data_IF_568270934448
#
_entry.id   IF_568270934448
#
_cell.length_a   1.000
_cell.length_b   1.000
_cell.length_c   1.000
_cell.angle_alpha   90.00
_cell.angle_beta   90.00
_cell.angle_gamma   90.00
#
_symmetry.space_group_name_H-M   'P 1'
#
loop_
_entity.id
_entity.type
_entity.pdbx_description
1 polymer ?
#
# COMPACT_ATOMS: atom_id res chain seq x y z
N UNK A 1 -50.45 -11.88 40.08
CA UNK A 1 -49.88 -13.56 39.76
C UNK A 1 -50.04 -13.82 38.38
N UNK A 2 -49.29 -14.45 38.47
CA UNK A 2 -48.27 -14.78 37.21
C UNK A 2 -47.61 -13.82 36.13
N UNK A 3 -46.80 -13.33 35.64
CA UNK A 3 -45.32 -14.56 35.59
C UNK A 3 -44.61 -14.33 34.69
N UNK A 4 -43.63 -13.45 33.89
CA UNK A 4 -42.37 -13.30 33.51
C UNK A 4 -42.21 -14.22 33.02
N UNK A 5 -41.57 -13.93 31.45
CA UNK A 5 -40.85 -14.52 30.83
C UNK A 5 -39.75 -13.63 30.32
N UNK A 6 -38.49 -13.22 30.52
CA UNK A 6 -37.22 -12.93 30.52
C UNK A 6 -36.99 -13.96 28.92
N UNK A 7 -36.45 -13.52 27.98
CA UNK A 7 -35.10 -14.16 26.71
C UNK A 7 -34.21 -13.38 26.48
N UNK A 8 -33.37 -13.37 27.06
CA UNK A 8 -32.30 -13.35 26.76
C UNK A 8 -31.75 -14.04 25.28
N UNK A 9 -31.65 -12.89 24.46
CA UNK A 9 -31.36 -13.93 23.05
C UNK A 9 -29.82 -13.26 23.21
N UNK A 10 -28.93 -14.15 23.29
CA UNK A 10 -27.67 -13.63 23.04
C UNK A 10 -26.93 -13.96 21.46
N UNK A 11 -26.68 -12.27 20.95
CA UNK A 11 -26.39 -12.04 19.80
C UNK A 11 -24.52 -12.71 20.16
N UNK A 12 -24.01 -13.62 20.39
CA UNK A 12 -22.91 -13.86 20.05
C UNK A 12 -22.94 -13.51 18.45
N UNK A 13 -22.01 -12.87 18.06
CA UNK A 13 -21.49 -12.28 17.00
C UNK A 13 -19.88 -13.25 17.22
N UNK A 14 -19.66 -14.42 16.69
CA UNK A 14 -18.23 -14.89 16.35
C UNK A 14 -17.39 -14.24 15.37
N UNK A 15 -16.37 -13.34 16.47
CA UNK A 15 -15.12 -13.09 15.30
C UNK A 15 -14.56 -13.98 15.50
N UNK A 16 -13.90 -14.93 13.82
CA UNK A 16 -13.26 -15.60 13.79
C UNK A 16 -11.46 -14.97 13.94
N UNK A 17 -10.53 -14.96 14.81
CA UNK A 17 -9.84 -14.52 14.82
C UNK A 17 -8.76 -15.44 13.48
N UNK A 18 -7.66 -14.66 12.48
CA UNK A 18 -7.04 -15.26 11.31
C UNK A 18 -6.07 -16.10 12.20
N UNK A 19 -5.77 -17.29 12.19
CA UNK A 19 -4.84 -18.20 12.98
C UNK A 19 -4.11 -18.30 11.90
N UNK A 20 -2.64 -17.46 12.06
CA UNK A 20 -1.19 -18.33 11.46
C UNK A 20 -0.76 -19.27 12.02
N UNK A 21 -1.05 -20.40 11.14
CA UNK A 21 -0.80 -21.78 12.26
C UNK A 21 0.46 -22.35 11.84
N UNK A 22 1.85 -21.85 12.26
CA UNK A 22 3.01 -22.39 12.60
C UNK A 22 2.71 -23.88 13.00
N UNK A 23 3.11 -24.81 12.97
CA UNK A 23 3.26 -26.65 13.44
C UNK A 23 2.74 -27.61 12.58
N UNK A 24 3.39 -27.67 11.94
CA UNK A 24 3.50 -29.48 11.33
C UNK A 24 4.27 -29.95 12.02
N UNK A 25 3.90 -31.19 13.09
CA UNK A 25 4.53 -32.04 13.78
C UNK A 25 5.27 -33.36 12.22
N UNK A 26 6.40 -33.38 12.57
CA UNK A 26 7.14 -34.91 11.54
C UNK A 26 6.22 -36.09 12.51
N UNK A 27 5.94 -37.07 11.40
CA UNK A 27 5.96 -38.44 12.02
C UNK A 27 6.64 -38.83 10.68
N UNK A 28 7.56 -39.97 10.99
CA UNK A 28 8.65 -40.76 10.42
C UNK A 28 7.79 -42.14 9.91
N UNK A 29 8.00 -42.52 8.22
CA UNK A 29 7.53 -43.89 8.22
C UNK A 29 7.42 -44.23 6.68
N UNK A 30 8.83 -44.66 6.00
CA UNK A 30 8.90 -46.16 5.13
C UNK A 30 8.87 -45.20 3.76
N UNK A 31 10.18 -46.13 3.70
CA UNK A 31 10.29 -46.03 1.98
C UNK A 31 9.24 -46.68 1.04
N UNK A 32 9.15 -45.56 -0.46
CA UNK A 32 8.98 -46.05 -1.63
C UNK A 32 9.27 -45.33 -2.89
N UNK A 33 10.28 -45.82 -3.56
CA UNK A 33 10.91 -45.26 -4.77
C UNK A 33 10.12 -44.34 -5.23
N UNK A 34 9.72 -43.23 -5.21
CA UNK A 34 9.23 -42.12 -6.01
C UNK A 34 10.56 -40.88 -6.78
N UNK A 35 9.52 -41.35 -7.75
CA UNK A 35 10.92 -40.31 -8.85
C UNK A 35 10.92 -39.02 -8.73
N UNK A 36 11.78 -38.19 -8.33
CA UNK A 36 11.81 -36.92 -8.21
C UNK A 36 11.68 -36.20 -9.41
N UNK A 37 9.99 -36.22 -9.16
CA UNK A 37 9.84 -34.73 -10.05
C UNK A 37 9.98 -33.67 -9.73
N UNK A 38 10.92 -33.26 -9.92
CA UNK A 38 11.48 -31.66 -9.52
C UNK A 38 10.35 -30.46 -9.68
N UNK A 39 9.59 -29.97 -9.11
CA UNK A 39 9.03 -28.93 -10.16
C UNK A 39 9.58 -27.64 -10.25
N UNK A 40 9.66 -27.85 -11.58
CA UNK A 40 10.06 -27.04 -12.53
C UNK A 40 9.44 -25.76 -12.42
N UNK A 41 9.81 -24.60 -11.45
CA UNK A 41 9.82 -23.57 -11.14
C UNK A 41 9.68 -22.94 -12.75
N UNK A 42 8.19 -22.87 -12.66
CA UNK A 42 7.99 -22.08 -14.02
C UNK A 42 7.91 -20.97 -13.34
N UNK A 43 9.25 -20.59 -14.48
CA UNK A 43 9.21 -18.71 -14.32
C UNK A 43 8.31 -18.06 -14.54
N UNK A 44 7.58 -17.25 -14.21
CA UNK A 44 7.05 -16.09 -14.58
C UNK A 44 7.18 -15.43 -15.83
N UNK A 45 5.94 -15.84 -16.90
CA UNK A 45 6.16 -15.18 -17.82
C UNK A 45 6.32 -13.53 -17.67
N UNK A 46 7.58 -12.58 -18.28
CA UNK A 46 7.61 -11.36 -18.32
C UNK A 46 6.36 -10.92 -18.54
N UNK A 47 6.01 -9.53 -17.84
CA UNK A 47 4.75 -9.44 -18.03
C UNK A 47 4.70 -8.12 -19.29
N UNK A 48 3.84 -8.65 -20.32
CA UNK A 48 3.37 -8.21 -21.29
C UNK A 48 2.84 -6.43 -21.20
N UNK A 49 4.14 -5.57 -21.42
CA UNK A 49 3.59 -4.04 -21.76
C UNK A 49 2.45 -3.54 -22.89
N UNK A 50 2.57 -2.72 -22.69
CA UNK A 50 1.34 -2.38 -23.76
C UNK A 50 2.37 -1.76 -24.92
N UNK A 51 1.82 -1.36 -26.06
CA UNK A 51 2.36 -0.94 -26.89
C UNK A 51 2.54 0.42 -26.72
N UNK A 52 3.06 1.01 -26.65
CA UNK A 52 3.01 2.93 -26.36
C UNK A 52 3.57 3.57 -27.53
N UNK A 53 2.71 4.45 -27.83
CA UNK A 53 2.66 5.47 -28.73
C UNK A 53 3.66 6.53 -28.68
N UNK A 54 4.02 7.11 -29.22
CA UNK A 54 4.93 8.44 -29.27
C UNK A 54 4.37 9.25 -28.42
N UNK A 55 2.68 9.57 -28.80
CA UNK A 55 2.45 10.26 -27.45
C UNK A 55 2.20 9.99 -26.23
N UNK A 56 1.97 8.76 -26.15
CA UNK A 56 1.82 8.08 -24.39
C UNK A 56 3.55 8.07 -24.18
N UNK A 57 4.71 8.06 -24.83
CA UNK A 57 5.78 7.80 -24.89
C UNK A 57 6.30 9.54 -24.02
N UNK A 58 5.77 10.97 -24.99
CA UNK A 58 6.26 12.04 -24.42
C UNK A 58 5.49 12.45 -22.82
N UNK A 59 3.53 11.66 -22.83
CA UNK A 59 3.08 11.90 -21.63
C UNK A 59 3.46 11.29 -20.14
N UNK A 60 4.35 9.84 -21.07
CA UNK A 60 4.86 9.37 -19.48
C UNK A 60 6.14 10.14 -19.14
N UNK A 61 6.89 10.95 -20.40
CA UNK A 61 8.07 11.68 -20.13
C UNK A 61 7.39 12.82 -18.92
N UNK A 62 6.08 13.47 -19.66
CA UNK A 62 5.73 14.88 -18.94
C UNK A 62 5.33 14.47 -17.31
N UNK A 63 4.73 13.33 -17.12
CA UNK A 63 4.13 12.65 -15.80
C UNK A 63 5.46 12.24 -14.87
N UNK A 64 6.70 11.87 -15.14
CA UNK A 64 7.83 11.53 -14.48
C UNK A 64 8.13 13.08 -13.95
N UNK A 65 8.13 14.16 -15.30
CA UNK A 65 8.99 15.51 -14.81
C UNK A 65 8.38 16.02 -13.50
N UNK A 66 6.91 16.13 -13.65
CA UNK A 66 6.02 16.53 -13.07
C UNK A 66 5.80 15.92 -11.55
N UNK A 67 5.51 14.61 -11.64
CA UNK A 67 6.45 14.33 -9.90
C UNK A 67 6.89 14.22 -9.55
N UNK A 68 8.30 14.30 -9.80
CA UNK A 68 9.44 14.68 -9.72
C UNK A 68 9.60 16.24 -9.05
N UNK A 69 8.97 17.07 -9.92
CA UNK A 69 8.73 18.38 -9.11
C UNK A 69 8.26 18.44 -8.19
N UNK A 70 7.62 17.82 -7.68
CA UNK A 70 6.70 17.46 -6.15
C UNK A 70 7.94 17.09 -5.15
N UNK A 71 8.58 17.87 -4.20
CA UNK A 71 9.38 17.66 -3.26
C UNK A 71 8.71 17.44 -1.79
N UNK A 72 7.18 18.46 -1.48
CA UNK A 72 6.53 18.20 -0.81
C UNK A 72 5.47 18.12 -0.86
N UNK A 73 4.08 17.42 -0.10
CA UNK A 73 2.92 17.42 -0.51
C UNK A 73 2.20 17.14 0.59
N UNK A 74 1.29 18.33 1.08
CA UNK A 74 0.13 17.85 1.76
C UNK A 74 -1.07 17.82 1.28
N UNK A 75 -1.91 16.74 1.60
CA UNK A 75 -3.22 16.22 0.93
C UNK A 75 -4.48 15.79 2.35
N UNK A 76 -5.70 16.14 1.67
CA UNK A 76 -6.45 15.37 2.40
C UNK A 76 -6.65 14.35 1.59
N UNK A 77 -7.21 12.58 1.40
CA UNK A 77 -7.31 11.94 1.38
C UNK A 77 -8.22 10.92 1.60
N UNK A 78 -8.95 10.43 0.59
CA UNK A 78 -10.03 8.97 0.97
C UNK A 78 -9.55 8.02 0.57
N UNK A 79 -9.23 6.70 1.28
CA UNK A 79 -8.98 5.59 1.09
C UNK A 79 -9.95 4.59 0.49
N UNK A 80 -9.97 3.42 -0.34
CA UNK A 80 -11.01 2.73 -0.45
C UNK A 80 -10.32 1.40 -0.80
N UNK A 81 -10.38 0.17 0.82
CA UNK A 81 -9.60 -0.83 0.69
C UNK A 81 -10.51 -1.92 -0.37
N UNK A 82 -10.10 -3.11 -0.57
CA UNK A 82 -10.93 -4.38 -1.43
C UNK A 82 -11.53 -5.03 -0.71
N UNK A 83 -12.11 -4.65 0.72
CA UNK A 83 -13.66 -5.02 0.81
C UNK A 83 -14.56 -4.35 0.76
N UNK A 84 -13.90 -2.95 0.47
CA UNK A 84 -15.10 -2.11 0.54
C UNK A 84 -14.81 -0.82 2.00
N UNK A 85 -14.52 -1.30 2.51
CA UNK A 85 -14.13 -0.49 3.53
C UNK A 85 -13.59 1.10 3.48
N UNK A 86 -14.03 2.37 3.90
CA UNK A 86 -13.40 3.62 3.23
C UNK A 86 -12.85 4.22 4.79
N UNK A 87 -11.75 4.97 4.63
CA UNK A 87 -11.03 5.81 5.27
C UNK A 87 -11.08 7.16 5.06
N UNK A 88 -10.84 8.00 5.43
CA UNK A 88 -9.96 9.59 5.41
C UNK A 88 -9.21 10.04 6.11
N UNK A 89 -8.55 10.97 5.62
CA UNK A 89 -7.66 11.43 6.89
C UNK A 89 -6.65 12.76 6.09
N UNK A 90 -5.86 12.63 6.50
CA UNK A 90 -4.46 13.50 6.12
C UNK A 90 -3.29 12.88 5.72
N UNK A 91 -2.86 13.18 4.87
CA UNK A 91 -1.70 12.91 3.45
C UNK A 91 -0.23 13.59 3.64
N UNK A 92 1.15 13.47 4.38
CA UNK A 92 2.08 14.32 4.07
C UNK A 92 3.33 13.53 3.10
N UNK A 93 3.69 14.11 2.48
CA UNK A 93 4.92 13.22 1.57
C UNK A 93 5.89 14.09 1.80
N UNK A 94 7.17 13.90 1.49
CA UNK A 94 8.28 14.85 1.15
C UNK A 94 9.51 13.48 0.77
N UNK A 95 9.99 13.91 -0.51
CA UNK A 95 10.67 12.64 -1.07
C UNK A 95 12.30 13.78 -0.86
N UNK A 96 13.04 12.16 -0.89
CA UNK A 96 12.56 10.88 -1.03
C UNK A 96 12.30 10.02 -0.28
N UNK A 97 10.98 9.33 -0.04
CA UNK A 97 11.42 7.92 0.60
C UNK A 97 10.44 8.14 2.03
N UNK A 98 9.74 9.44 2.20
CA UNK A 98 8.86 9.31 3.46
C UNK A 98 7.30 9.99 2.85
N UNK A 99 6.69 9.76 3.69
CA UNK A 99 5.12 9.30 3.43
C UNK A 99 4.64 9.24 5.15
N UNK A 100 3.49 10.43 5.39
CA UNK A 100 2.91 10.01 6.45
C UNK A 100 1.41 10.25 6.37
N UNK A 101 0.38 8.90 6.66
CA UNK A 101 -1.19 8.71 7.06
C UNK A 101 -1.46 9.13 7.99
N UNK A 102 -1.90 10.36 8.33
CA UNK A 102 -3.21 10.06 9.80
C UNK A 102 -4.83 9.95 9.50
N UNK A 103 -5.30 9.07 9.46
CA UNK A 103 -6.78 9.00 9.18
C UNK A 103 -7.63 9.51 10.08
N UNK A 104 -8.46 10.01 9.93
CA UNK A 104 -9.52 10.71 10.62
C UNK A 104 -10.20 9.84 11.78
N UNK A 105 -10.34 10.53 13.08
CA UNK A 105 -10.36 10.02 14.55
C UNK A 105 -11.46 8.58 14.76
N UNK A 106 -11.88 8.10 13.51
CA UNK A 106 -12.24 7.05 13.86
C UNK A 106 -11.31 5.84 13.61
N UNK A 107 -10.23 5.97 13.67
CA UNK A 107 -8.93 5.31 13.49
C UNK A 107 -7.86 5.23 13.95
N UNK A 108 -7.66 4.20 14.79
CA UNK A 108 -6.24 4.14 15.51
C UNK A 108 -4.97 3.70 14.74
N UNK A 109 -5.25 3.80 13.21
CA UNK A 109 -4.28 3.94 12.35
C UNK A 109 -3.31 4.67 12.02
N UNK A 110 -1.83 4.42 12.41
CA UNK A 110 -0.75 5.44 11.53
C UNK A 110 -0.24 4.31 10.40
N UNK A 111 -0.04 5.22 9.36
CA UNK A 111 0.70 4.44 8.09
C UNK A 111 1.51 5.72 7.81
N UNK A 112 3.14 5.10 8.32
CA UNK A 112 4.69 6.09 8.28
C UNK A 112 5.39 5.07 7.10
N UNK A 113 5.97 6.25 6.02
CA UNK A 113 7.27 5.74 5.88
C UNK A 113 8.34 6.87 5.92
N UNK A 114 9.79 6.11 5.96
CA UNK A 114 10.91 6.97 6.94
C UNK A 114 12.23 7.01 6.11
N UNK A 115 11.97 6.89 4.89
CA UNK A 115 12.79 6.23 3.64
C UNK A 115 13.34 4.71 3.66
N UNK A 116 13.47 4.12 4.96
CA UNK A 116 13.79 2.87 4.77
C UNK A 116 12.96 2.13 4.71
N UNK A 117 11.86 2.14 5.88
CA UNK A 117 10.55 0.77 5.87
C UNK A 117 8.95 2.09 6.11
N UNK A 118 8.40 1.34 5.69
CA UNK A 118 6.57 1.17 6.05
C UNK A 118 6.49 0.79 7.38
N UNK A 119 5.69 1.94 7.92
CA UNK A 119 5.24 1.10 9.40
C UNK A 119 4.03 1.22 9.04
N UNK A 120 3.18 0.30 9.59
CA UNK A 120 1.93 0.33 9.80
C UNK A 120 1.65 0.02 11.17
N UNK A 121 0.80 1.08 12.30
CA UNK A 121 0.68 1.02 13.51
C UNK A 121 -0.68 1.20 13.74
N UNK A 122 -1.62 -0.27 14.73
CA UNK A 122 -2.79 -0.19 14.92
C UNK A 122 -2.40 0.16 16.34
N UNK A 123 -3.15 1.19 17.09
CA UNK A 123 -3.03 1.59 18.36
C UNK A 123 -4.51 0.99 19.28
N UNK A 124 -5.35 0.66 18.79
CA UNK A 124 -5.86 -0.14 19.40
C UNK A 124 -5.84 -1.44 19.88
N UNK A 125 -5.11 -2.58 18.79
CA UNK A 125 -4.41 -3.53 19.23
C UNK A 125 -3.23 -3.36 19.64
N UNK A 126 -2.92 -2.52 19.74
CA UNK A 126 -0.82 -2.20 20.33
C UNK A 126 -0.43 -2.58 19.55
N UNK A 127 -0.71 -3.34 17.75
CA UNK A 127 0.32 -4.04 17.27
C UNK A 127 1.02 -2.93 16.11
N UNK A 128 2.51 -3.24 15.62
CA UNK A 128 2.83 -2.60 15.01
C UNK A 128 3.27 -3.52 13.99
N UNK A 129 3.47 -3.11 12.33
CA UNK A 129 4.44 -4.39 11.47
C UNK A 129 4.93 -3.05 10.77
N UNK A 130 6.04 -3.92 10.25
CA UNK A 130 7.06 -2.78 9.41
C UNK A 130 7.47 -3.71 7.98
N UNK A 131 7.69 -3.38 6.65
CA UNK A 131 8.34 -3.84 5.37
C UNK A 131 9.26 -3.16 4.95
N UNK A 132 10.32 -3.08 4.34
CA UNK A 132 10.93 -2.49 3.31
C UNK A 132 10.26 -1.08 2.14
N UNK A 133 10.84 -0.14 2.73
CA UNK A 133 9.73 0.76 1.73
C UNK A 133 10.03 0.35 0.18
N UNK A 134 11.39 0.06 -0.32
CA UNK A 134 11.71 -0.76 -1.65
C UNK A 134 11.49 -1.87 -2.29
N UNK A 135 10.31 -2.80 -1.12
CA UNK A 135 9.76 -4.28 -1.28
C UNK A 135 8.09 -3.54 -1.81
N UNK A 136 7.98 -2.51 -1.70
CA UNK A 136 6.50 -1.88 -1.83
C UNK A 136 6.28 -1.11 -2.80
N UNK A 137 5.50 -1.32 -3.83
CA UNK A 137 4.86 -0.50 -4.75
C UNK A 137 4.91 1.23 -4.55
N UNK A 138 4.41 1.43 -3.28
CA UNK A 138 4.66 2.92 -2.78
C UNK A 138 5.71 3.38 -2.99
N UNK A 139 7.20 2.72 -2.84
CA UNK A 139 8.20 2.78 -3.62
C UNK A 139 8.12 3.76 -4.73
N UNK A 140 7.79 3.99 -5.77
CA UNK A 140 7.82 3.79 -7.04
C UNK A 140 7.53 5.70 -7.17
N UNK A 141 5.86 6.09 -6.06
CA UNK A 141 5.61 7.09 -5.56
C UNK A 141 6.54 7.87 -4.81
N UNK A 142 7.49 7.56 -4.29
CA UNK A 142 8.69 8.19 -3.24
C UNK A 142 9.81 8.29 -3.23
N UNK A 143 10.27 7.41 -4.53
CA UNK A 143 11.28 7.40 -5.02
C UNK A 143 11.86 9.07 -5.72
N UNK A 144 13.08 9.38 -6.00
CA UNK A 144 13.88 10.68 -6.40
C UNK A 144 15.14 10.40 -7.39
N UNK A 145 15.18 10.94 -8.04
CA UNK A 145 13.64 10.98 -9.56
C UNK A 145 12.65 9.88 -9.65
N UNK A 146 11.53 10.97 -9.97
CA UNK A 146 11.06 9.39 -10.69
C UNK A 146 11.36 9.15 -11.91
N UNK A 147 10.99 7.96 -12.60
CA UNK A 147 11.53 7.27 -13.58
C UNK A 147 10.54 6.02 -13.73
N UNK A 148 10.46 5.63 -15.42
CA UNK A 148 9.45 4.54 -15.97
C UNK A 148 10.72 3.94 -16.30
N UNK A 149 11.95 4.16 -16.47
CA UNK A 149 12.67 2.69 -16.95
C UNK A 149 13.23 1.67 -16.40
N UNK A 150 12.54 1.64 -14.92
CA UNK A 150 12.82 0.27 -14.42
C UNK A 150 11.27 -0.39 -14.20
N UNK A 151 10.47 0.38 -15.23
CA UNK A 151 9.17 -0.52 -14.81
C UNK A 151 8.82 -0.65 -16.31
N UNK A 152 7.42 -1.75 -16.26
CA UNK A 152 6.49 -2.04 -17.40
C UNK A 152 5.33 -1.45 -17.30
N UNK A 153 4.74 -0.49 -18.53
CA UNK A 153 3.36 0.07 -18.18
C UNK A 153 2.83 -1.22 -18.93
N UNK A 154 1.95 -1.48 -18.60
CA UNK A 154 0.69 -2.28 -18.75
C UNK A 154 -0.48 -1.93 -19.26
N UNK A 155 -0.92 -0.50 -18.77
CA UNK A 155 -2.10 0.14 -19.29
C UNK A 155 -1.89 1.22 -19.22
N UNK A 156 -2.09 2.06 -20.25
CA UNK A 156 -2.65 3.58 -20.54
C UNK A 156 -3.46 3.98 -21.14
N UNK A 157 -4.27 4.36 -20.43
CA UNK A 157 -5.66 5.01 -20.92
C UNK A 157 -5.62 6.37 -21.08
N UNK A 158 -6.68 7.24 -21.76
CA UNK A 158 -6.76 8.35 -22.14
C UNK A 158 -8.22 8.83 -22.46
N UNK A 159 -9.05 9.43 -21.14
CA UNK A 159 -10.28 10.33 -21.27
C UNK A 159 -9.63 11.75 -21.72
N UNK A 160 -11.06 12.21 -21.42
CA UNK A 160 -11.84 13.34 -22.07
C UNK A 160 -10.65 14.80 -21.02
N UNK A 161 -10.65 14.65 -19.53
CA UNK A 161 -9.29 15.35 -19.26
C UNK A 161 -8.43 14.52 -17.89
N UNK A 162 -8.37 13.32 -18.47
CA UNK A 162 -7.34 12.30 -17.54
C UNK A 162 -6.56 11.20 -18.29
N UNK A 163 -5.39 11.25 -17.58
CA UNK A 163 -4.42 10.52 -17.81
C UNK A 163 -4.62 8.76 -16.74
N UNK A 164 -4.62 7.92 -17.11
CA UNK A 164 -4.22 6.87 -16.48
C UNK A 164 -3.36 5.63 -16.74
N UNK A 165 -2.35 5.72 -16.22
CA UNK A 165 -1.13 4.83 -16.17
C UNK A 165 -0.91 3.72 -15.12
N UNK A 166 -1.18 2.47 -15.60
CA UNK A 166 -0.78 1.49 -14.73
C UNK A 166 0.43 0.38 -15.02
N UNK A 167 1.13 0.35 -14.10
CA UNK A 167 2.82 -0.09 -13.85
C UNK A 167 2.87 -1.26 -12.76
N UNK A 168 3.84 -2.24 -13.35
CA UNK A 168 4.07 -2.78 -12.53
C UNK A 168 6.11 -2.75 -12.94
N UNK A 169 6.90 -4.05 -11.70
CA UNK A 169 8.29 -3.45 -11.56
C UNK A 169 8.67 -4.93 -12.95
N UNK A 170 9.71 -4.14 -13.49
CA UNK A 170 10.67 -5.50 -14.33
C UNK A 170 11.06 -6.70 -13.80
N UNK A 171 11.77 -6.45 -12.57
CA UNK A 171 12.40 -7.17 -11.75
C UNK A 171 11.86 -8.61 -11.03
N UNK A 172 10.36 -7.55 -10.67
CA UNK A 172 9.29 -8.53 -9.62
C UNK A 172 7.90 -7.76 -10.24
N UNK A 173 7.39 -8.46 -11.61
CA UNK A 173 6.33 -8.41 -11.48
C UNK A 173 5.05 -8.60 -10.84
N UNK A 174 5.65 -9.82 -10.33
CA UNK A 174 4.25 -10.72 -9.65
C UNK A 174 4.19 -9.61 -7.73
N UNK A 175 5.46 -8.79 -7.85
CA UNK A 175 5.50 -7.88 -6.18
C UNK A 175 4.14 -7.37 -6.26
N UNK A 176 2.88 -6.49 -7.62
CA UNK A 176 2.13 -6.10 -7.63
C UNK A 176 2.32 -4.93 -8.48
N UNK A 177 0.74 -3.81 -8.55
CA UNK A 177 0.97 -3.12 -9.62
C UNK A 177 0.58 -1.65 -8.92
N UNK A 178 0.91 -0.59 -9.39
CA UNK A 178 0.65 0.48 -9.08
C UNK A 178 -0.01 0.97 -10.51
N UNK A 179 -1.63 1.57 -10.37
CA UNK A 179 -2.23 2.57 -10.87
C UNK A 179 -1.88 4.21 -10.68
N UNK A 180 -1.42 5.06 -11.72
CA UNK A 180 -1.82 6.02 -10.95
C UNK A 180 -2.73 7.25 -12.26
N UNK A 181 -3.91 7.94 -11.67
CA UNK A 181 -4.67 8.89 -12.38
C UNK A 181 -4.34 10.24 -11.86
N UNK A 182 -4.24 10.98 -12.67
CA UNK A 182 -3.75 12.45 -13.44
C UNK A 182 -4.78 13.20 -14.04
N UNK A 183 -5.47 14.37 -13.56
CA UNK A 183 -6.27 15.10 -14.62
C UNK A 183 -5.01 15.66 -15.35
N UNK A 184 -5.65 15.70 -17.10
CA UNK A 184 -4.77 15.97 -18.07
C UNK A 184 -4.19 17.94 -18.38
N UNK A 185 -5.33 18.75 -18.21
CA UNK A 185 -4.96 19.96 -18.06
C UNK A 185 -5.51 21.07 -17.36
N UNK A 186 -5.20 21.40 -16.14
CA UNK A 186 -3.76 20.70 -15.59
C UNK A 186 -3.20 19.89 -15.63
N UNK A 187 -2.14 19.33 -15.52
CA UNK A 187 -1.72 18.21 -15.43
C UNK A 187 -1.58 17.95 -13.70
N UNK A 188 -2.43 17.18 -13.25
CA UNK A 188 -2.44 17.41 -11.74
C UNK A 188 -2.21 15.74 -11.36
N UNK A 189 -1.70 15.23 -9.73
CA UNK A 189 -2.13 13.79 -9.61
C UNK A 189 -3.20 14.06 -8.64
N UNK A 190 -4.23 13.18 -9.06
CA UNK A 190 -5.46 12.65 -8.20
C UNK A 190 -5.47 11.84 -7.36
N UNK A 191 -4.74 10.48 -7.99
CA UNK A 191 -4.95 9.31 -7.29
C UNK A 191 -4.40 8.20 -7.64
N UNK A 192 -4.53 7.20 -6.86
CA UNK A 192 -3.37 6.20 -6.95
C UNK A 192 -4.00 4.90 -6.47
N UNK A 193 -4.13 3.25 -7.30
CA UNK A 193 -3.95 2.52 -6.87
C UNK A 193 -2.95 1.59 -6.93
N UNK A 194 -2.99 0.63 -5.58
CA UNK A 194 -1.59 -0.09 -5.59
C UNK A 194 -2.95 -1.75 -5.20
N UNK A 195 -1.68 -2.96 -5.88
CA UNK A 195 -2.60 -4.01 -5.73
C UNK A 195 -1.53 -4.58 -5.13
N UNK A 196 -1.57 -5.33 -4.45
CA UNK A 196 -0.53 -6.14 -3.13
C UNK A 196 -0.27 -7.47 -4.38
N UNK A 197 0.56 -8.49 -3.92
CA UNK A 197 0.70 -9.48 -3.75
C UNK A 197 -0.17 -10.49 -4.13
N UNK A 198 -1.07 -10.08 -2.90
CA UNK A 198 -2.43 -11.01 -2.75
C UNK A 198 -3.76 -10.69 -3.74
N UNK A 199 -3.72 -9.51 -4.66
CA UNK A 199 -4.33 -8.90 -5.24
C UNK A 199 -5.47 -8.47 -4.41
N UNK A 200 -4.93 -7.55 -3.83
CA UNK A 200 -5.88 -6.80 -3.07
C UNK A 200 -5.39 -5.62 -3.71
N UNK A 201 -6.52 -4.74 -3.68
CA UNK A 201 -6.34 -3.23 -4.48
C UNK A 201 -7.00 -1.88 -2.94
N UNK A 202 -5.81 -1.24 -2.74
CA UNK A 202 -6.02 0.15 -1.98
C UNK A 202 -6.06 1.10 -3.07
N UNK A 203 -6.95 2.08 -3.04
CA UNK A 203 -7.14 2.97 -3.45
C UNK A 203 -7.08 4.67 -2.93
N UNK A 204 -6.25 5.16 -2.85
CA UNK A 204 -6.13 6.57 -2.72
C UNK A 204 -6.52 7.81 -3.45
N UNK A 205 -7.34 8.48 -2.69
CA UNK A 205 -7.81 9.68 -3.81
C UNK A 205 -7.20 11.08 -3.21
N UNK A 206 -7.30 11.90 -4.17
CA UNK A 206 -6.43 13.12 -3.07
C UNK A 206 -7.26 14.55 -3.38
N UNK A 207 -7.35 15.27 -2.83
CA UNK A 207 -8.50 16.34 -2.63
C UNK A 207 -7.53 17.47 -1.29
N UNK A 208 -7.51 18.57 -1.84
CA UNK A 208 -6.90 20.28 -1.00
C UNK A 208 -5.25 19.78 -1.33
N UNK A 209 -4.71 19.24 -2.51
CA UNK A 209 -3.19 19.14 -2.69
C UNK A 209 -2.83 20.31 -2.28
N UNK A 210 -1.45 20.37 -1.72
CA UNK A 210 -0.52 21.51 -1.40
C UNK A 210 0.81 21.34 -1.97
N UNK A 211 1.01 21.59 -2.63
CA UNK A 211 2.66 21.42 -3.07
C UNK A 211 3.71 22.41 -2.69
N UNK A 212 5.04 22.17 -2.58
CA UNK A 212 6.44 22.98 -2.22
C UNK A 212 5.78 23.65 -0.89
N UNK A 213 5.72 23.00 0.19
CA UNK A 213 5.27 23.83 1.44
C UNK A 213 6.65 23.22 2.58
N UNK A 214 6.84 24.04 3.28
CA UNK A 214 8.05 23.46 4.39
C UNK A 214 7.04 22.42 5.07
N UNK A 215 7.98 21.12 5.45
CA UNK A 215 7.20 20.30 6.41
C UNK A 215 8.33 20.07 7.78
N UNK A 216 7.76 19.42 8.80
CA UNK A 216 8.45 19.67 9.70
C UNK A 216 8.96 17.84 9.35
N UNK A 217 10.07 18.12 9.77
CA UNK A 217 10.93 16.73 9.44
C UNK A 217 10.95 15.62 10.65
N UNK A 218 10.11 15.97 12.01
CA UNK A 218 9.54 15.10 12.72
C UNK A 218 8.18 14.18 12.11
N UNK A 219 7.68 14.66 11.64
CA UNK A 219 6.19 13.76 11.28
C UNK A 219 6.56 12.73 10.45
N UNK A 220 8.15 12.39 10.14
CA UNK A 220 8.52 11.27 9.38
C UNK A 220 9.25 10.58 10.23
N UNK A 221 9.60 11.23 10.93
CA UNK A 221 10.68 10.09 12.45
C UNK A 221 9.07 9.29 13.29
N UNK A 222 9.61 8.03 12.85
CA UNK A 222 8.78 6.85 13.93
C UNK A 222 8.87 7.07 15.39
N UNK A 223 8.09 7.23 16.02
CA UNK A 223 7.88 7.05 17.61
C UNK A 223 7.32 6.09 18.26
N UNK A 224 8.14 4.68 18.32
CA UNK A 224 7.28 3.88 19.15
C UNK A 224 5.86 4.13 20.52
N UNK A 225 4.83 3.86 19.91
CA UNK A 225 3.39 4.73 20.80
C UNK A 225 3.53 3.02 22.26
N UNK A 226 4.05 2.14 22.26
CA UNK A 226 3.95 1.57 23.02
C UNK A 226 5.50 1.05 23.58
N UNK A 227 6.84 2.48 23.40
CA UNK A 227 7.73 2.08 24.20
C UNK A 227 7.56 2.22 25.97
N UNK A 228 6.89 3.03 26.32
CA UNK A 228 6.55 3.26 27.69
C UNK A 228 5.92 2.35 28.25
N UNK A 229 5.13 1.25 27.82
CA UNK A 229 4.28 -0.12 28.37
C UNK A 229 5.09 -1.10 28.39
N UNK A 230 6.37 -1.06 27.11
CA UNK A 230 7.17 -2.45 27.34
C UNK A 230 8.10 -2.30 28.44
N UNK A 231 8.40 -0.93 28.69
CA UNK A 231 9.49 -1.00 29.92
C UNK A 231 8.51 -1.06 31.11
N UNK A 232 7.57 -0.95 31.74
CA UNK A 232 7.03 -1.99 32.63
C UNK A 232 6.79 -3.42 32.62
N UNK A 233 7.13 -4.37 31.88
CA UNK A 233 7.48 -5.49 31.61
C UNK A 233 8.75 -6.14 31.41
N UNK A 234 9.81 -4.99 31.57
CA UNK A 234 11.37 -5.71 31.58
C UNK A 234 11.75 -5.76 32.68
N UNK A 235 11.86 -7.08 33.52
CA UNK A 235 12.41 -7.51 35.18
C UNK A 235 13.44 -6.85 35.22
#
# INVERSE_FOLDING_TARGET
>A
MVGIGKSEGDLRVLREPVVINRRAAITAGLAGAAALLSPVARAAAPPVGVVLTPQDTADLQRVAAYLSSIRTMYARFQQVSAGGGTATGQLWMARPGRMRFEYDVSSAILLLADMFYVYYVDKELAEMSKVGLKSTPAWLLLRDPVTFSDLVVTRFDRGANALRITVVEKAEPDSGSLTMVFSDQPLGFRQWTIVDQQRKATTVSLSNAQFGMALDPKLFVYQDPFAASRRQYEP
#
